data_IF_819134364453
#
_entry.id   IF_819134364453
#
_cell.length_a   1.000
_cell.length_b   1.000
_cell.length_c   1.000
_cell.angle_alpha   90.00
_cell.angle_beta   90.00
_cell.angle_gamma   90.00
#
_symmetry.space_group_name_H-M   'P 1'
#
loop_
_entity.id
_entity.type
_entity.pdbx_description
1 polymer ?
#
# COMPACT_ATOMS: atom_id res chain seq x y z
N UNK A 1 15.46 1.46 15.60
CA UNK A 1 14.21 1.04 14.93
C UNK A 1 14.28 0.03 13.71
N UNK A 2 14.23 -1.10 13.78
CA UNK A 2 14.42 -1.74 12.12
C UNK A 2 13.06 -0.81 11.35
N UNK A 3 13.48 -0.34 9.98
CA UNK A 3 12.73 0.48 9.53
C UNK A 3 11.31 -0.71 9.66
N UNK A 4 10.49 -0.32 9.16
CA UNK A 4 8.85 -0.77 8.28
C UNK A 4 9.20 -1.29 7.09
N UNK A 5 8.95 -2.55 6.13
CA UNK A 5 9.18 -2.42 4.91
C UNK A 5 8.29 -2.15 3.91
N UNK A 6 8.60 -0.96 3.02
CA UNK A 6 7.56 -0.15 2.53
C UNK A 6 7.03 -0.67 1.37
N UNK A 7 5.50 -0.71 1.09
CA UNK A 7 4.72 -1.55 0.32
C UNK A 7 4.24 -0.84 -0.55
N UNK A 8 3.85 -1.24 -1.82
CA UNK A 8 3.37 -0.28 -2.72
C UNK A 8 2.11 -1.75 -3.13
N UNK A 9 1.02 -1.38 -3.59
CA UNK A 9 -0.42 -1.92 -3.92
C UNK A 9 -0.46 -0.78 -5.41
N UNK A 10 -0.48 -1.89 -6.47
CA UNK A 10 -0.87 -1.27 -7.78
C UNK A 10 -1.59 -2.32 -9.05
N UNK A 11 -2.71 -1.85 -9.04
CA UNK A 11 -4.06 -2.26 -9.91
C UNK A 11 -3.32 -1.94 -11.55
N UNK A 12 -2.60 -3.24 -11.82
CA UNK A 12 -2.24 -3.51 -13.38
C UNK A 12 -4.00 -3.95 -13.82
N UNK A 13 -4.08 -5.00 -14.81
CA UNK A 13 -5.04 -5.49 -15.20
C UNK A 13 -6.10 -6.49 -14.41
N UNK A 14 -6.13 -5.77 -12.98
CA UNK A 14 -6.92 -6.15 -11.63
C UNK A 14 -8.43 -5.95 -11.74
N UNK A 15 -9.28 -6.77 -11.27
CA UNK A 15 -10.72 -6.25 -10.93
C UNK A 15 -10.50 -5.60 -9.49
N UNK A 16 -9.59 -5.74 -8.33
CA UNK A 16 -9.86 -5.26 -7.65
C UNK A 16 -9.81 -5.89 -6.00
N UNK A 17 -10.59 -7.16 -6.60
CA UNK A 17 -10.69 -7.79 -5.86
C UNK A 17 -10.24 -8.41 -4.57
N UNK A 18 -8.72 -9.00 -4.77
CA UNK A 18 -7.46 -9.26 -4.01
C UNK A 18 -7.25 -7.65 -3.15
N UNK A 19 -7.32 -6.74 -3.48
CA UNK A 19 -6.96 -5.42 -2.42
C UNK A 19 -8.29 -5.29 -1.76
N UNK A 20 -9.47 -5.23 -1.93
CA UNK A 20 -10.29 -5.21 -1.28
C UNK A 20 -10.61 -6.20 0.08
N UNK A 21 -9.91 -7.07 -0.13
CA UNK A 21 -9.90 -8.47 0.86
C UNK A 21 -9.11 -8.55 2.00
N UNK A 22 -8.13 -7.37 1.78
CA UNK A 22 -7.23 -6.94 2.38
C UNK A 22 -7.74 -5.99 3.39
N UNK A 23 -8.77 -5.36 2.79
CA UNK A 23 -9.53 -3.83 3.37
C UNK A 23 -10.68 -4.55 4.13
N UNK A 24 -10.97 -5.32 3.72
CA UNK A 24 -11.83 -6.22 4.03
C UNK A 24 -11.57 -7.45 5.58
N UNK A 25 -10.25 -7.21 5.99
CA UNK A 25 -9.73 -7.75 7.18
C UNK A 25 -10.44 -7.39 8.46
N UNK A 26 -11.34 -6.08 8.55
CA UNK A 26 -11.97 -5.87 9.58
C UNK A 26 -10.56 -4.72 10.83
N UNK A 27 -11.02 -5.33 11.88
CA UNK A 27 -10.03 -4.79 12.81
C UNK A 27 -8.46 -5.64 12.51
N UNK A 28 -8.50 -6.79 12.25
CA UNK A 28 -6.82 -7.33 11.40
C UNK A 28 -5.90 -6.23 10.41
N UNK A 29 -6.82 -5.43 9.76
CA UNK A 29 -6.19 -4.70 8.99
C UNK A 29 -4.94 -3.72 9.97
N UNK A 30 -5.52 -3.30 11.15
CA UNK A 30 -4.24 -2.79 12.21
C UNK A 30 -3.02 -3.22 12.19
N UNK A 31 -2.52 -4.84 12.65
CA UNK A 31 -1.96 -5.79 12.49
C UNK A 31 -0.95 -5.77 10.94
N UNK A 32 -1.80 -5.01 9.94
CA UNK A 32 -1.27 -4.76 8.44
C UNK A 32 0.00 -3.62 8.68
N UNK A 33 -1.06 -2.58 9.02
CA UNK A 33 -0.46 -0.98 9.24
C UNK A 33 0.35 -1.02 10.16
N UNK A 34 0.44 -1.76 11.32
CA UNK A 34 1.49 -2.18 12.28
C UNK A 34 2.34 -2.31 11.39
N UNK A 35 2.91 -3.63 10.44
CA UNK A 35 4.03 -4.40 9.84
C UNK A 35 4.62 -3.52 8.97
N UNK A 36 3.98 -2.85 8.28
CA UNK A 36 4.31 -2.29 6.71
C UNK A 36 4.57 -0.62 7.16
N UNK A 37 5.21 -0.29 5.99
CA UNK A 37 5.17 1.36 5.64
C UNK A 37 4.42 1.12 4.03
N UNK A 38 2.71 1.61 4.35
CA UNK A 38 2.27 2.22 3.25
C UNK A 38 2.72 2.94 2.41
N UNK A 39 3.34 2.82 1.46
CA UNK A 39 3.77 4.02 0.27
C UNK A 39 2.70 4.60 -0.58
N UNK A 40 1.88 3.77 -1.12
CA UNK A 40 0.88 3.44 -2.35
C UNK A 40 -0.32 2.53 -2.16
N UNK A 41 -1.63 2.73 -2.17
CA UNK A 41 -2.90 2.11 -1.71
C UNK A 41 -3.86 2.45 -2.28
N UNK A 42 -4.26 2.60 -3.95
CA UNK A 42 -5.18 3.88 -3.81
C UNK A 42 -6.35 3.25 -3.98
N UNK A 43 -6.87 2.28 -3.08
CA UNK A 43 -8.05 1.64 -2.77
C UNK A 43 -8.38 1.92 -1.29
N UNK A 44 -7.17 1.85 -0.30
CA UNK A 44 -7.76 2.23 0.71
C UNK A 44 -6.88 3.65 1.13
N UNK A 45 -6.72 4.30 0.37
CA UNK A 45 -5.48 5.68 0.76
C UNK A 45 -5.91 6.55 -0.26
N UNK A 46 -5.96 7.71 -0.08
CA UNK A 46 -5.94 9.18 -1.06
C UNK A 46 -4.46 9.16 -1.97
N UNK A 47 -3.62 8.07 -2.35
CA UNK A 47 -2.47 8.27 -2.77
C UNK A 47 -2.77 8.67 -4.31
N UNK A 48 -1.87 9.67 -4.92
CA UNK A 48 -2.33 10.09 -6.48
C UNK A 48 -1.07 9.40 -7.61
N UNK A 49 -0.87 9.74 -8.63
CA UNK A 49 -0.06 9.15 -9.45
C UNK A 49 1.17 10.07 -8.88
N UNK A 50 0.90 11.45 -8.93
CA UNK A 50 1.74 12.43 -8.64
C UNK A 50 2.48 12.30 -6.52
N UNK A 51 2.17 11.48 -6.30
CA UNK A 51 3.29 10.74 -5.11
C UNK A 51 3.53 10.06 -5.51
N UNK A 52 3.63 8.98 -6.11
CA UNK A 52 4.59 7.98 -6.64
C UNK A 52 5.38 8.57 -8.06
N UNK A 53 5.36 9.70 -8.42
CA UNK A 53 6.43 10.14 -9.13
C UNK A 53 7.48 11.27 -8.56
N UNK A 54 6.76 11.75 -7.16
CA UNK A 54 7.56 12.60 -6.89
C UNK A 54 9.25 11.48 -5.84
N UNK A 55 8.67 10.32 -6.00
CA UNK A 55 9.80 9.27 -4.95
C UNK A 55 10.87 9.22 -6.11
N UNK A 56 11.73 8.99 -5.24
CA UNK A 56 13.52 8.33 -5.56
C UNK A 56 13.26 7.04 -6.63
N UNK A 57 13.85 6.70 -7.66
CA UNK A 57 14.24 5.41 -7.64
C UNK A 57 14.59 4.80 -7.02
N UNK A 58 13.80 3.75 -6.92
CA UNK A 58 14.72 2.34 -6.36
C UNK A 58 13.94 2.52 -5.05
N UNK A 59 13.08 3.66 -4.69
CA UNK A 59 12.82 4.04 -2.69
C UNK A 59 11.42 3.12 -2.01
N UNK A 60 11.35 2.05 -2.96
CA UNK A 60 10.55 1.08 -2.43
C UNK A 60 11.00 -0.31 -2.56
N UNK A 61 11.43 -1.13 -1.81
CA UNK A 61 12.18 -2.49 -1.69
C UNK A 61 11.30 -3.37 -0.54
#
# INVERSE_FOLDING_TARGET
MSEKPKVAFYWCSSCGGCEEAVVDLAEGILDVVAAVDIVFWPVAMDFKKADVEAMEDGSIL
#
